data_IF_809051569115
#
_entry.id   IF_809051569115
#
_cell.length_a   1.000
_cell.length_b   1.000
_cell.length_c   1.000
_cell.angle_alpha   90.00
_cell.angle_beta   90.00
_cell.angle_gamma   90.00
#
_symmetry.space_group_name_H-M   'P 1'
#
loop_
_entity.id
_entity.type
_entity.pdbx_description
1 polymer ?
#
# COMPACT_ATOMS: atom_id res chain seq x y z
N UNK A 1 -8.79 -5.74 -4.54
CA UNK A 1 -9.42 -6.24 -3.25
C UNK A 1 -9.56 -4.82 -3.04
N UNK A 2 -8.57 -4.32 -2.17
CA UNK A 2 -9.18 -2.74 -2.01
C UNK A 2 -9.70 -2.07 -2.85
N UNK A 3 -10.63 -1.36 -2.37
CA UNK A 3 -10.98 -0.43 -4.02
C UNK A 3 -11.38 0.36 -3.38
N UNK A 4 -11.53 1.83 -3.55
CA UNK A 4 -11.56 3.47 -3.27
C UNK A 4 -13.25 3.89 -3.48
N UNK A 5 -14.00 4.03 -2.56
CA UNK A 5 -15.68 4.44 -2.49
C UNK A 5 -15.44 5.52 -2.20
N UNK A 6 -14.50 6.41 -2.66
CA UNK A 6 -14.52 7.77 -2.08
C UNK A 6 -15.98 8.44 -2.70
N UNK A 7 -15.89 8.23 -4.57
CA UNK A 7 -17.30 9.09 -4.95
C UNK A 7 -18.70 8.26 -4.40
N UNK A 8 -18.91 7.41 -3.79
CA UNK A 8 -19.97 7.01 -3.02
C UNK A 8 -20.13 7.71 -1.80
N UNK A 9 -18.93 7.67 -1.33
CA UNK A 9 -19.21 7.66 0.11
C UNK A 9 -19.49 9.35 0.22
N UNK A 10 -19.13 10.33 -0.73
CA UNK A 10 -19.28 11.61 -0.49
C UNK A 10 -20.58 12.00 -0.61
N UNK A 11 -21.65 11.44 -1.24
CA UNK A 11 -23.02 11.37 -1.42
C UNK A 11 -23.77 11.11 0.04
N UNK A 12 -23.40 10.57 0.61
CA UNK A 12 -23.77 9.68 2.09
C UNK A 12 -24.12 11.08 2.89
N UNK A 13 -25.08 10.74 4.18
CA UNK A 13 -24.79 11.82 5.01
C UNK A 13 -23.93 11.31 6.14
N UNK A 14 -23.13 10.36 5.84
CA UNK A 14 -22.21 9.88 7.41
C UNK A 14 -21.31 11.35 6.98
N UNK A 15 -20.82 11.61 8.52
CA UNK A 15 -20.38 12.63 8.54
C UNK A 15 -18.66 12.57 8.83
N UNK A 16 -18.83 11.16 9.32
CA UNK A 16 -17.25 10.65 9.08
C UNK A 16 -16.85 10.36 7.69
N UNK A 17 -17.48 10.00 6.81
CA UNK A 17 -17.12 9.76 5.52
C UNK A 17 -16.48 10.95 4.78
N UNK A 18 -17.78 12.14 4.58
CA UNK A 18 -17.51 13.30 4.67
C UNK A 18 -16.70 13.97 4.96
N UNK A 19 -16.22 14.40 6.01
CA UNK A 19 -15.60 14.68 7.06
C UNK A 19 -13.54 14.96 6.52
N UNK A 20 -13.64 13.20 6.02
CA UNK A 20 -12.29 12.77 5.46
C UNK A 20 -12.08 13.35 4.39
N UNK A 21 -13.19 12.70 3.54
CA UNK A 21 -12.93 13.44 2.25
C UNK A 21 -12.63 14.92 1.99
N UNK A 22 -13.61 15.59 2.89
CA UNK A 22 -13.24 17.09 2.58
C UNK A 22 -11.85 17.78 3.34
N UNK A 23 -11.26 17.04 3.71
CA UNK A 23 -9.73 16.30 4.46
C UNK A 23 -9.02 16.63 3.53
N UNK A 24 -9.16 16.42 2.51
CA UNK A 24 -8.58 15.54 0.82
C UNK A 24 -8.12 14.61 1.32
N UNK A 25 -8.75 13.07 2.37
CA UNK A 25 -8.99 12.09 2.85
C UNK A 25 -9.35 11.28 2.02
N UNK A 26 -9.63 9.64 1.65
CA UNK A 26 -9.40 8.76 1.30
C UNK A 26 -10.92 8.30 1.98
N UNK A 27 -11.79 7.48 1.49
CA UNK A 27 -12.43 6.27 1.75
C UNK A 27 -12.38 5.26 1.02
N UNK A 28 -12.01 3.92 1.29
CA UNK A 28 -11.86 2.71 1.05
C UNK A 28 -12.34 1.35 1.56
N UNK A 29 -12.43 0.44 1.00
CA UNK A 29 -12.83 -1.03 1.96
C UNK A 29 -12.42 -1.86 1.34
N UNK A 30 -12.25 -3.33 1.64
CA UNK A 30 -12.72 -4.41 1.07
C UNK A 30 -13.48 -5.33 1.94
N UNK A 31 -13.89 -6.66 0.91
CA UNK A 31 -14.92 -7.74 1.59
C UNK A 31 -14.15 -8.55 2.28
N UNK A 32 -15.13 -8.98 3.20
CA UNK A 32 -14.34 -10.22 3.89
C UNK A 32 -15.65 -11.07 3.88
N UNK A 33 -15.23 -11.84 3.38
CA UNK A 33 -16.14 -13.00 2.45
C UNK A 33 -16.98 -13.73 3.78
N UNK A 34 -18.24 -14.00 3.50
CA UNK A 34 -19.15 -15.24 4.72
C UNK A 34 -19.30 -14.91 6.01
N UNK A 35 -18.82 -13.28 5.97
CA UNK A 35 -18.64 -12.69 7.21
C UNK A 35 -19.91 -11.64 7.94
N UNK A 36 -21.02 -11.51 7.34
CA UNK A 36 -22.36 -11.48 7.50
C UNK A 36 -22.80 -11.40 9.08
N UNK A 37 -22.59 -12.89 9.41
CA UNK A 37 -22.70 -13.04 11.42
C UNK A 37 -21.67 -12.60 11.98
N UNK A 38 -20.53 -12.09 11.81
CA UNK A 38 -20.17 -11.57 12.37
C UNK A 38 -20.56 -11.31 13.82
N UNK A 39 -19.89 -11.46 14.97
CA UNK A 39 -20.53 -11.03 16.22
C UNK A 39 -20.13 -9.71 17.08
N UNK A 40 -21.08 -8.90 17.68
CA UNK A 40 -20.57 -7.79 17.91
C UNK A 40 -19.12 -8.15 18.61
N UNK A 41 -18.96 -9.19 19.23
CA UNK A 41 -17.43 -9.09 19.92
C UNK A 41 -16.14 -9.05 18.49
N UNK A 42 -16.34 -9.95 17.75
CA UNK A 42 -15.49 -9.79 16.59
C UNK A 42 -15.20 -8.50 15.60
N UNK A 43 -16.41 -8.33 15.62
CA UNK A 43 -16.60 -6.60 14.80
C UNK A 43 -15.49 -5.53 15.58
N UNK A 44 -15.88 -5.60 17.00
CA UNK A 44 -14.99 -4.61 17.77
C UNK A 44 -13.39 -5.25 17.89
N UNK A 45 -13.29 -6.45 17.51
CA UNK A 45 -11.98 -6.79 17.67
C UNK A 45 -10.94 -6.10 16.34
N UNK A 46 -11.61 -6.18 15.06
CA UNK A 46 -11.46 -6.02 14.19
C UNK A 46 -11.52 -4.00 14.19
N UNK A 47 -12.59 -3.64 14.77
CA UNK A 47 -12.20 -2.24 14.93
C UNK A 47 -10.85 -1.96 16.06
N UNK A 48 -10.83 -2.11 16.86
CA UNK A 48 -9.33 -2.16 18.02
C UNK A 48 -8.00 -2.36 17.02
N UNK A 49 -8.15 -3.16 15.83
CA UNK A 49 -7.19 -4.07 15.65
C UNK A 49 -6.65 -2.50 14.29
N UNK A 50 -7.95 -2.00 13.85
CA UNK A 50 -7.54 -0.49 12.79
C UNK A 50 -7.40 0.89 13.71
N UNK A 51 -7.84 0.53 14.98
CA UNK A 51 -7.87 1.64 16.28
C UNK A 51 -6.27 1.53 16.04
N UNK A 52 -5.60 0.50 16.73
CA UNK A 52 -4.25 -0.09 17.21
C UNK A 52 -3.62 1.06 15.88
N UNK A 53 -3.86 0.58 14.57
CA UNK A 53 -3.32 1.42 13.55
C UNK A 53 -3.03 2.78 13.57
N UNK A 54 -4.05 3.35 14.39
CA UNK A 54 -4.19 4.83 14.10
C UNK A 54 -5.21 5.23 13.56
N UNK A 55 -6.12 4.59 13.07
CA UNK A 55 -7.37 4.67 12.38
C UNK A 55 -8.63 5.42 13.59
N UNK A 56 -9.49 6.47 13.37
CA UNK A 56 -10.54 6.55 14.33
C UNK A 56 -11.52 5.30 14.64
N UNK A 57 -12.04 4.55 13.61
CA UNK A 57 -12.72 3.31 13.63
C UNK A 57 -13.03 2.85 12.08
N UNK A 58 -13.36 1.58 12.08
CA UNK A 58 -13.74 0.70 11.32
C UNK A 58 -15.01 0.76 10.80
N UNK A 59 -15.64 1.02 9.79
CA UNK A 59 -17.02 0.92 9.53
C UNK A 59 -17.43 -0.39 8.89
N UNK A 60 -18.40 -1.31 9.18
CA UNK A 60 -18.15 -2.40 8.91
C UNK A 60 -20.22 -2.32 8.65
N UNK A 61 -20.34 -3.02 7.42
CA UNK A 61 -21.55 -3.35 6.64
C UNK A 61 -21.87 -5.01 6.78
N UNK A 62 -22.33 -4.72 7.13
CA UNK A 62 -23.05 -6.76 7.01
C UNK A 62 -24.18 -6.82 6.21
N UNK A 63 -24.57 -7.49 4.88
CA UNK A 63 -24.90 -8.16 3.25
C UNK A 63 -25.82 -8.98 4.05
N UNK A 64 -26.66 -9.05 4.41
CA UNK A 64 -27.78 -10.34 5.08
C UNK A 64 -27.63 -11.84 4.38
N UNK A 65 -27.77 -12.53 5.59
CA UNK A 65 -27.70 -14.09 5.22
C UNK A 65 -28.81 -15.21 4.44
N UNK A 66 -29.54 -14.40 3.58
CA UNK A 66 -30.56 -14.81 3.00
C UNK A 66 -29.82 -15.16 1.04
N UNK A 67 -30.49 -16.20 1.11
CA UNK A 67 -30.16 -16.37 -0.40
C UNK A 67 -30.76 -15.89 -1.48
N UNK A 68 -29.72 -15.74 -2.31
CA UNK A 68 -30.04 -14.69 -3.29
C UNK A 68 -29.06 -13.49 -3.88
N UNK A 69 -29.62 -12.43 -4.67
CA UNK A 69 -28.63 -11.42 -5.29
C UNK A 69 -28.55 -10.48 -4.05
N UNK A 70 -27.54 -9.55 -4.63
CA UNK A 70 -27.64 -8.19 -4.08
C UNK A 70 -28.63 -7.47 -4.38
N UNK A 71 -29.13 -7.78 -5.45
CA UNK A 71 -30.61 -7.11 -6.00
C UNK A 71 -31.82 -7.38 -4.88
N UNK A 72 -31.72 -8.48 -3.79
CA UNK A 72 -32.50 -8.98 -3.11
C UNK A 72 -32.45 -8.01 -1.81
N UNK A 73 -31.07 -7.69 -1.74
CA UNK A 73 -31.10 -6.78 -0.86
C UNK A 73 -32.09 -5.16 -0.22
N UNK A 74 -32.53 -5.69 1.24
CA UNK A 74 -33.04 -4.72 1.59
C UNK A 74 -32.45 -3.92 2.38
N UNK A 75 -32.81 -2.67 3.29
CA UNK A 75 -32.14 -2.03 4.06
C UNK A 75 -32.35 -2.59 5.33
N UNK A 76 -33.45 -3.65 5.71
CA UNK A 76 -33.61 -4.56 6.85
C UNK A 76 -32.41 -5.82 6.95
N UNK A 77 -32.35 -6.11 5.93
CA UNK A 77 -31.15 -7.33 5.92
C UNK A 77 -30.06 -6.57 6.35
N UNK A 78 -29.43 -5.35 5.92
CA UNK A 78 -28.17 -4.39 6.39
C UNK A 78 -27.97 -4.53 7.80
N UNK A 79 -26.69 -4.74 8.42
CA UNK A 79 -26.38 -4.49 9.67
C UNK A 79 -24.99 -3.80 9.52
N UNK A 80 -25.58 -2.17 10.26
CA UNK A 80 -24.49 -1.42 10.21
C UNK A 80 -24.77 -0.01 11.17
N UNK A 81 -24.15 0.27 11.88
CA UNK A 81 -24.11 1.58 12.22
C UNK A 81 -24.13 2.58 11.35
N UNK A 82 -23.48 2.69 10.28
CA UNK A 82 -23.65 3.57 9.43
C UNK A 82 -24.91 3.54 8.40
N UNK A 83 -26.08 2.55 8.63
CA UNK A 83 -26.87 1.83 7.65
C UNK A 83 -27.94 2.93 7.42
N UNK A 84 -28.20 4.06 8.67
CA UNK A 84 -29.05 4.91 8.83
C UNK A 84 -28.44 5.93 8.11
N UNK A 85 -27.20 6.71 7.43
CA UNK A 85 -26.43 7.28 6.74
C UNK A 85 -26.19 7.13 5.46
N UNK A 86 -26.84 5.79 4.97
CA UNK A 86 -26.26 5.49 4.01
C UNK A 86 -28.11 4.96 2.86
N UNK A 87 -28.10 5.25 1.71
CA UNK A 87 -29.16 4.57 1.22
C UNK A 87 -28.68 3.23 0.49
N UNK A 88 -29.47 2.39 0.62
CA UNK A 88 -29.53 0.81 0.33
C UNK A 88 -29.09 1.21 -1.34
N UNK A 89 -28.81 2.03 -2.14
CA UNK A 89 -28.25 2.34 -3.19
C UNK A 89 -27.26 2.09 -3.33
N UNK A 90 -26.48 3.30 -2.36
CA UNK A 90 -25.15 3.60 -2.24
C UNK A 90 -24.51 1.86 -1.45
N UNK A 91 -25.33 1.01 -0.49
CA UNK A 91 -24.62 0.26 0.00
C UNK A 91 -24.35 -0.67 -1.13
N UNK A 92 -25.87 -1.19 -1.92
CA UNK A 92 -25.08 -2.24 -3.21
C UNK A 92 -24.56 -1.49 -4.02
N UNK A 93 -24.37 -0.19 -4.62
CA UNK A 93 -22.75 0.26 -5.02
C UNK A 93 -21.84 0.09 -4.45
N UNK A 94 -21.43 0.34 -3.25
CA UNK A 94 -20.28 -0.27 -2.60
C UNK A 94 -20.27 -1.58 -2.34
N UNK A 95 -21.02 -2.65 -1.88
CA UNK A 95 -21.41 -4.33 -2.17
C UNK A 95 -20.18 -4.29 -3.55
N UNK A 96 -20.92 -4.31 -4.62
CA UNK A 96 -20.88 -4.22 -5.89
C UNK A 96 -19.46 -3.92 -6.39
N UNK A 97 -18.74 -2.56 -5.66
CA UNK A 97 -17.77 -2.25 -5.94
C UNK A 97 -16.67 -3.56 -5.48
N UNK A 98 -16.71 -3.84 -4.89
CA UNK A 98 -16.08 -4.86 -3.07
C UNK A 98 -16.30 -5.89 -3.97
N UNK A 99 -17.19 -6.42 -4.93
CA UNK A 99 -17.04 -7.58 -5.32
C UNK A 99 -17.47 -8.53 -4.09
N UNK A 100 -18.45 -8.01 -3.25
CA UNK A 100 -19.23 -8.68 -2.09
C UNK A 100 -20.37 -9.36 -2.76
N UNK A 101 -20.89 -10.11 -2.25
CA UNK A 101 -22.60 -10.84 -2.27
C UNK A 101 -23.13 -10.95 -1.10
N UNK A 102 -24.49 -11.77 -0.89
CA UNK A 102 -24.84 -11.44 -0.29
C UNK A 102 -24.53 -12.63 1.26
N UNK A 103 -24.57 -12.58 2.58
CA UNK A 103 -23.59 -13.14 3.31
C UNK A 103 -22.32 -12.55 3.88
N UNK A 104 -21.78 -11.28 3.41
CA UNK A 104 -20.57 -11.02 3.15
C UNK A 104 -20.47 -9.69 3.94
N UNK A 105 -19.03 -9.20 4.78
CA UNK A 105 -19.12 -8.00 5.35
C UNK A 105 -18.08 -7.27 4.70
N UNK A 106 -18.72 -5.69 4.63
CA UNK A 106 -17.55 -5.09 4.14
C UNK A 106 -16.77 -4.35 5.11
N UNK A 107 -15.73 -4.30 5.24
CA UNK A 107 -14.61 -3.21 6.35
C UNK A 107 -14.37 -1.82 5.32
N UNK A 108 -14.67 -1.09 5.88
CA UNK A 108 -14.61 0.02 4.88
C UNK A 108 -13.55 1.48 5.77
N UNK A 109 -12.56 1.81 5.75
CA UNK A 109 -11.66 2.76 6.81
C UNK A 109 -12.01 4.04 5.59
N UNK A 110 -11.80 5.41 6.41
CA UNK A 110 -11.85 7.05 6.10
C UNK A 110 -10.70 7.10 6.73
N UNK A 111 -10.06 8.21 6.00
CA UNK A 111 -8.68 8.93 6.58
C UNK A 111 -7.40 9.46 5.52
N UNK A 112 -6.76 9.69 5.76
CA UNK A 112 -5.34 10.15 5.73
C UNK A 112 -5.28 8.83 4.25
N UNK A 113 -4.71 9.17 2.70
CA UNK A 113 -4.64 8.05 2.16
C UNK A 113 -3.73 6.61 2.86
N UNK A 114 -2.21 7.70 3.18
CA UNK A 114 -1.38 6.22 3.65
C UNK A 114 -1.83 5.39 4.92
N UNK A 115 -2.36 5.77 5.72
CA UNK A 115 -3.04 5.47 6.61
C UNK A 115 -4.21 4.33 6.68
N UNK A 116 -5.01 4.78 5.46
CA UNK A 116 -6.02 4.36 4.73
C UNK A 116 -5.38 2.77 4.16
N UNK A 117 -4.17 3.32 3.43
CA UNK A 117 -3.82 2.04 2.66
C UNK A 117 -3.40 1.03 3.54
N UNK A 118 -2.80 1.40 4.72
CA UNK A 118 -1.98 0.47 5.52
C UNK A 118 -3.01 -0.42 6.56
N UNK A 119 -3.97 0.34 7.28
CA UNK A 119 -4.98 -0.10 7.77
C UNK A 119 -6.22 -1.44 6.71
N UNK A 120 -6.48 -1.04 5.90
CA UNK A 120 -7.13 -2.27 5.21
C UNK A 120 -5.79 -3.28 4.49
N UNK A 121 -4.78 -3.00 4.20
CA UNK A 121 -3.11 -3.95 3.69
C UNK A 121 -3.62 -5.17 5.24
N UNK A 122 -3.64 -4.33 6.76
CA UNK A 122 -3.39 -5.34 7.82
C UNK A 122 -4.70 -6.07 7.97
N UNK A 123 -6.24 -5.44 7.83
CA UNK A 123 -6.77 -6.07 7.97
C UNK A 123 -7.18 -6.98 6.92
N UNK A 124 -6.80 -6.72 5.42
CA UNK A 124 -6.94 -7.98 4.69
C UNK A 124 -5.78 -8.95 5.11
N UNK A 125 -4.71 -8.81 5.57
CA UNK A 125 -4.09 -10.11 6.05
C UNK A 125 -4.37 -10.82 7.21
N UNK A 126 -5.16 -10.17 8.17
CA UNK A 126 -5.99 -10.75 9.35
C UNK A 126 -6.95 -11.79 8.55
N UNK A 127 -7.88 -11.33 7.90
CA UNK A 127 -9.14 -11.69 7.18
C UNK A 127 -8.88 -13.25 6.22
N UNK A 128 -7.47 -12.71 5.58
CA UNK A 128 -7.07 -13.41 4.62
C UNK A 128 -6.54 -15.07 6.12
N UNK A 129 -6.01 -15.16 6.90
CA UNK A 129 -5.54 -15.77 8.00
C UNK A 129 -6.96 -16.43 8.67
N UNK A 130 -7.95 -15.88 9.04
CA UNK A 130 -8.90 -16.01 9.73
C UNK A 130 -9.97 -17.16 8.83
N UNK A 131 -9.65 -16.60 7.65
CA UNK A 131 -10.89 -17.30 6.64
C UNK A 131 -10.11 -18.16 5.84
N UNK A 132 -8.82 -18.80 6.03
CA UNK A 132 -7.86 -19.39 4.90
C UNK A 132 -8.15 -19.60 3.88
N UNK A 133 -8.31 -18.36 3.43
CA UNK A 133 -8.37 -17.86 1.72
C UNK A 133 -7.07 -17.90 1.29
N UNK A 134 -5.80 -18.27 1.74
CA UNK A 134 -4.53 -18.46 1.08
C UNK A 134 -4.28 -19.91 1.64
N UNK A 135 -3.95 -20.78 -0.12
CA UNK A 135 -3.47 -21.89 -0.27
C UNK A 135 -1.92 -22.04 0.69
N UNK A 136 -2.13 -23.06 1.76
CA UNK A 136 -0.57 -22.79 2.58
C UNK A 136 0.53 -23.08 1.40
N UNK A 137 0.89 -24.17 0.39
CA UNK A 137 1.52 -24.47 -0.12
C UNK A 137 1.71 -23.95 -2.21
N UNK A 138 1.00 -22.59 -2.17
CA UNK A 138 1.04 -22.16 -3.07
C UNK A 138 1.83 -21.18 -2.73
N UNK A 139 3.44 -20.94 -3.51
CA UNK A 139 4.16 -19.82 -3.99
C UNK A 139 3.51 -18.50 -4.73
N UNK A 140 3.47 -17.82 -4.55
CA UNK A 140 3.20 -16.56 -5.39
C UNK A 140 4.10 -15.25 -5.79
N UNK A 141 4.69 -15.58 -6.56
CA UNK A 141 5.62 -13.98 -7.05
C UNK A 141 5.51 -12.94 -7.95
N UNK A 142 5.88 -11.81 -7.03
CA UNK A 142 5.36 -10.42 -8.08
C UNK A 142 6.64 -10.02 -8.07
N UNK A 143 7.08 -8.94 -8.81
CA UNK A 143 7.92 -7.85 -9.20
C UNK A 143 6.99 -6.99 -8.70
N UNK A 144 7.57 -5.81 -7.50
CA UNK A 144 7.10 -4.39 -7.41
C UNK A 144 8.10 -3.56 -8.52
N UNK A 145 7.92 -2.61 -9.22
CA UNK A 145 8.50 -1.80 -10.20
C UNK A 145 7.88 -0.44 -9.71
N UNK A 146 8.25 0.82 -10.25
CA UNK A 146 8.27 1.78 -10.93
C UNK A 146 7.84 3.00 -9.59
N UNK A 147 8.72 2.23 -8.32
CA UNK A 147 9.09 2.70 -7.22
C UNK A 147 9.35 4.54 -7.66
N UNK A 148 9.10 5.57 -6.35
CA UNK A 148 9.15 6.90 -6.41
C UNK A 148 10.98 6.88 -6.52
N UNK A 149 11.89 7.47 -7.35
CA UNK A 149 13.51 7.51 -6.98
C UNK A 149 13.30 8.40 -5.70
N UNK A 150 13.00 9.13 -4.82
CA UNK A 150 12.91 9.92 -3.89
C UNK A 150 11.60 10.01 -3.09
N UNK A 151 11.52 9.64 -1.72
CA UNK A 151 10.54 10.54 -1.15
C UNK A 151 11.21 11.19 -0.14
N UNK A 152 9.88 12.51 0.33
CA UNK A 152 10.52 13.06 1.41
C UNK A 152 10.49 12.79 2.67
N UNK A 153 11.22 13.19 3.46
CA UNK A 153 10.90 13.01 4.92
C UNK A 153 9.98 14.16 5.68
N UNK A 154 8.88 13.17 6.37
CA UNK A 154 8.04 14.02 6.70
C UNK A 154 8.23 15.39 7.81
N UNK A 155 9.44 14.73 8.71
CA UNK A 155 10.05 15.22 9.44
C UNK A 155 11.06 16.57 9.27
N UNK A 156 11.89 16.13 8.65
CA UNK A 156 12.75 17.33 8.29
C UNK A 156 12.46 18.18 6.75
N UNK A 157 11.75 17.65 6.04
CA UNK A 157 11.23 18.24 4.77
C UNK A 157 12.09 17.67 3.71
N UNK A 158 13.62 17.05 4.24
CA UNK A 158 14.36 16.71 2.77
C UNK A 158 13.98 15.92 1.92
N UNK A 159 14.65 15.14 1.25
CA UNK A 159 14.60 14.50 0.26
C UNK A 159 15.76 13.41 0.68
N UNK A 160 15.18 11.91 0.80
CA UNK A 160 15.35 10.61 0.87
C UNK A 160 15.54 9.58 -0.04
N UNK A 161 16.73 8.93 -0.13
CA UNK A 161 16.14 7.48 -1.40
C UNK A 161 15.46 6.78 -1.17
N UNK A 162 14.35 6.37 -2.19
CA UNK A 162 13.37 5.36 -1.61
C UNK A 162 13.66 3.56 -1.39
N UNK A 163 15.27 3.66 -1.96
CA UNK A 163 15.99 2.43 -2.17
C UNK A 163 17.36 2.78 -1.93
N UNK A 164 18.03 2.73 -2.31
CA UNK A 164 19.93 3.22 -2.38
C UNK A 164 20.13 4.71 -3.55
N UNK A 165 20.91 5.77 -2.76
CA UNK A 165 21.19 6.82 -3.62
C UNK A 165 21.63 7.06 -4.89
N UNK A 166 22.09 5.55 -5.30
CA UNK A 166 22.80 4.93 -6.56
C UNK A 166 22.09 4.30 -7.32
N UNK A 167 20.67 4.97 -7.30
CA UNK A 167 19.19 3.75 -8.26
C UNK A 167 19.41 5.15 -9.52
N UNK A 168 19.46 4.54 -10.43
CA UNK A 168 19.15 4.91 -11.81
C UNK A 168 17.42 5.87 -11.83
N UNK A 169 17.26 7.12 -12.22
CA UNK A 169 16.15 6.84 -12.42
C UNK A 169 15.64 6.24 -13.79
N UNK A 170 14.09 6.35 -14.00
CA UNK A 170 13.79 6.62 -15.40
C UNK A 170 14.13 7.18 -16.58
N UNK A 171 14.59 6.85 -17.83
CA UNK A 171 14.83 7.60 -18.58
C UNK A 171 14.05 8.59 -19.51
N UNK A 172 12.77 8.45 -19.26
CA UNK A 172 11.63 9.59 -19.59
C UNK A 172 11.57 10.70 -18.30
N UNK A 173 11.69 10.31 -16.83
CA UNK A 173 11.79 10.86 -15.94
C UNK A 173 12.97 11.90 -15.42
N UNK A 174 14.01 11.50 -16.55
CA UNK A 174 15.37 12.50 -15.87
C UNK A 174 14.96 14.07 -15.84
N UNK A 175 14.36 14.81 -16.26
CA UNK A 175 13.71 16.26 -16.67
C UNK A 175 13.11 16.39 -15.44
N UNK A 176 12.38 15.70 -14.87
CA UNK A 176 11.70 16.10 -13.16
C UNK A 176 12.49 15.85 -12.42
N UNK A 177 13.64 15.34 -12.53
CA UNK A 177 14.83 15.51 -11.51
C UNK A 177 15.02 17.06 -11.00
N UNK A 178 14.82 18.09 -12.25
CA UNK A 178 15.21 19.55 -12.21
C UNK A 178 13.45 20.44 -11.65
N UNK A 179 12.71 20.17 -11.91
CA UNK A 179 11.66 20.48 -12.03
C UNK A 179 10.22 19.82 -10.53
N UNK A 180 10.34 19.00 -10.74
CA UNK A 180 9.06 17.91 -9.61
C UNK A 180 10.25 16.67 -9.40
N UNK A 181 10.98 16.30 -8.83
CA UNK A 181 11.53 15.18 -8.31
C UNK A 181 10.67 14.50 -7.42
N UNK A 182 9.81 14.82 -6.87
CA UNK A 182 8.59 13.91 -6.10
C UNK A 182 8.38 12.71 -7.01
N UNK A 183 7.92 12.65 -8.62
CA UNK A 183 7.27 12.32 -9.63
C UNK A 183 8.34 11.80 -10.10
N UNK A 184 10.02 11.82 -10.21
CA UNK A 184 10.75 10.75 -10.75
C UNK A 184 10.53 9.42 -9.89
N UNK A 185 10.53 8.38 -11.24
CA UNK A 185 10.82 7.03 -10.72
C UNK A 185 11.98 6.37 -10.55
N UNK A 186 12.21 5.44 -10.35
CA UNK A 186 13.30 4.79 -9.74
C UNK A 186 13.17 3.35 -10.97
N UNK A 187 14.72 3.20 -11.29
CA UNK A 187 15.04 1.70 -12.41
C UNK A 187 15.07 1.02 -11.12
N UNK A 188 14.28 0.81 -9.62
CA UNK A 188 14.47 -0.04 -8.82
C UNK A 188 12.97 -1.09 -8.50
N UNK A 189 13.56 -1.99 -8.15
CA UNK A 189 12.36 -3.46 -8.17
C UNK A 189 12.30 -4.33 -7.07
N UNK A 190 11.49 -4.68 -6.78
CA UNK A 190 11.72 -5.96 -5.43
C UNK A 190 10.92 -7.17 -6.04
N UNK A 191 11.46 -7.86 -5.62
CA UNK A 191 10.99 -9.54 -5.47
C UNK A 191 9.89 -9.90 -4.55
N UNK A 192 9.08 -10.18 -4.29
CA UNK A 192 7.50 -10.51 -3.05
C UNK A 192 7.45 -12.13 -3.82
N UNK A 193 7.19 -12.56 -2.31
CA UNK A 193 7.35 -14.51 -2.42
C UNK A 193 5.69 -13.64 -1.12
N UNK A 194 4.53 -14.29 -1.52
CA UNK A 194 3.40 -14.42 -0.58
C UNK A 194 3.38 -13.49 0.67
N UNK A 195 3.65 -12.15 0.56
CA UNK A 195 3.71 -11.10 0.72
C UNK A 195 4.89 -10.46 1.63
N UNK A 196 5.76 -11.25 1.63
CA UNK A 196 7.56 -10.97 1.97
C UNK A 196 8.53 -10.65 0.55
N UNK A 197 8.88 -9.55 1.11
CA UNK A 197 9.88 -8.95 0.23
C UNK A 197 11.17 -9.94 0.77
N UNK A 198 11.27 -10.62 -0.51
CA UNK A 198 12.72 -11.80 -0.79
C UNK A 198 13.73 -11.24 -1.42
N UNK A 199 13.74 -10.00 -1.81
CA UNK A 199 15.07 -9.30 -2.32
C UNK A 199 14.66 -7.92 -3.27
N UNK A 200 15.80 -7.43 -3.58
CA UNK A 200 15.55 -5.82 -4.30
C UNK A 200 16.65 -5.35 -4.92
N UNK A 201 16.42 -5.00 -5.63
CA UNK A 201 17.50 -4.82 -6.40
C UNK A 201 17.27 -3.05 -7.58
N UNK A 202 18.48 -2.60 -7.93
CA UNK A 202 17.78 -1.51 -8.89
C UNK A 202 19.50 -1.11 -9.56
N UNK A 203 18.59 -0.76 -11.17
CA UNK A 203 19.82 -0.01 -12.07
C UNK A 203 20.39 1.16 -11.80
N UNK A 204 22.10 0.79 -11.60
CA UNK A 204 22.66 1.98 -11.06
C UNK A 204 22.70 3.53 -11.86
N UNK A 205 23.33 4.65 -11.52
CA UNK A 205 23.77 5.62 -12.07
C UNK A 205 25.33 5.24 -12.55
N UNK A 206 25.45 5.54 -13.45
CA UNK A 206 26.79 5.01 -13.83
C UNK A 206 27.88 6.48 -14.53
N UNK A 207 27.46 7.28 -14.78
CA UNK A 207 27.74 8.21 -14.78
C UNK A 207 27.73 9.60 -13.37
N UNK A 208 28.82 10.21 -13.36
CA UNK A 208 29.46 11.43 -12.06
C UNK A 208 28.67 12.32 -11.99
N UNK A 209 28.18 13.21 -13.50
CA UNK A 209 27.46 14.24 -13.32
C UNK A 209 26.07 13.98 -12.91
N UNK A 210 25.13 12.80 -13.50
CA UNK A 210 23.83 12.21 -12.98
C UNK A 210 24.10 12.22 -11.40
N UNK A 211 25.01 11.28 -11.05
CA UNK A 211 25.25 10.98 -9.84
C UNK A 211 25.27 11.87 -8.46
N UNK A 212 25.81 13.09 -9.09
CA UNK A 212 26.20 14.37 -8.32
C UNK A 212 24.93 14.99 -8.20
N UNK A 213 24.54 15.04 -9.46
CA UNK A 213 22.80 15.74 -9.22
C UNK A 213 21.74 14.96 -8.20
N UNK A 214 21.56 13.52 -8.08
CA UNK A 214 20.87 12.66 -7.17
C UNK A 214 21.61 13.19 -5.60
N UNK A 215 22.98 13.33 -5.26
CA UNK A 215 23.69 13.43 -4.07
C UNK A 215 23.16 15.23 -3.83
N UNK A 216 23.29 16.00 -4.34
CA UNK A 216 22.66 17.48 -4.15
C UNK A 216 21.31 17.69 -3.96
N UNK A 217 20.25 16.81 -4.44
CA UNK A 217 18.65 16.42 -4.75
C UNK A 217 18.90 15.81 -2.93
N UNK A 218 19.39 15.00 -2.83
CA UNK A 218 19.49 14.36 -1.16
C UNK A 218 20.38 14.67 -0.08
N UNK A 219 20.68 16.45 -0.49
CA UNK A 219 21.22 17.59 0.42
C UNK A 219 22.47 17.74 0.52
N UNK A 220 23.39 16.87 0.04
CA UNK A 220 25.06 16.99 -0.19
C UNK A 220 25.26 18.09 -0.47
N UNK A 221 26.64 18.54 -0.05
CA UNK A 221 27.25 19.61 -0.61
C UNK A 221 28.15 18.77 -1.89
N UNK A 222 29.27 19.77 -2.12
CA UNK A 222 29.89 19.36 -3.01
C UNK A 222 31.16 18.51 -2.85
N UNK A 223 31.67 19.96 -1.17
CA UNK A 223 32.45 18.89 -0.44
C UNK A 223 32.48 18.00 0.06
N UNK A 224 31.02 17.48 0.98
CA UNK A 224 30.98 16.21 1.37
C UNK A 224 30.70 14.71 0.53
N UNK A 225 30.07 15.25 -1.05
CA UNK A 225 30.10 14.73 -2.00
C UNK A 225 31.76 13.89 -2.33
N UNK A 226 32.55 14.89 -2.54
CA UNK A 226 33.89 14.56 -2.81
C UNK A 226 34.98 13.74 -1.92
N UNK A 227 34.77 14.00 -0.55
CA UNK A 227 34.79 13.37 0.74
C UNK A 227 34.29 12.04 0.92
N UNK A 228 32.93 11.75 0.41
CA UNK A 228 33.00 10.26 1.18
C UNK A 228 32.79 9.56 -0.43
N UNK A 229 32.25 10.07 -1.81
CA UNK A 229 32.27 9.47 -3.19
C UNK A 229 32.96 9.88 -4.47
N UNK A 230 34.18 10.80 -3.64
CA UNK A 230 34.78 10.97 -5.25
C UNK A 230 35.41 10.16 -5.55
N UNK A 231 35.94 9.11 -5.05
CA UNK A 231 36.99 7.91 -5.24
C UNK A 231 35.76 7.06 -6.74
N UNK A 232 34.66 7.05 -5.90
CA UNK A 232 33.51 6.43 -6.81
C UNK A 232 33.08 7.38 -8.45
N UNK A 233 32.78 8.46 -7.99
CA UNK A 233 32.81 9.13 -8.99
C UNK A 233 34.04 9.27 -9.87
N UNK A 234 35.10 9.68 -9.23
CA UNK A 234 36.71 9.55 -10.77
C UNK A 234 36.24 8.02 -11.11
N UNK A 235 36.08 6.76 -10.61
CA UNK A 235 36.28 5.58 -11.57
C UNK A 235 34.82 5.92 -12.48
N UNK A 236 33.50 6.31 -12.68
CA UNK A 236 33.35 6.65 -13.40
C UNK A 236 33.54 7.07 -14.96
N UNK A 237 34.52 8.12 -14.52
CA UNK A 237 34.42 8.77 -15.82
C UNK A 237 35.91 7.85 -16.27
N UNK A 238 36.45 6.50 -15.29
CA UNK A 238 37.50 5.71 -16.86
C UNK A 238 36.16 4.88 -17.43
N UNK A 239 35.11 5.17 -17.94
CA UNK A 239 33.85 4.27 -18.45
C UNK A 239 33.24 3.53 -17.51
N UNK A 240 32.68 3.96 -16.78
CA UNK A 240 31.94 2.93 -16.34
C UNK A 240 30.81 2.37 -16.65
N UNK A 241 30.03 1.24 -17.48
CA UNK A 241 29.19 0.65 -17.57
C UNK A 241 27.83 0.70 -17.67
N UNK A 242 27.11 0.86 -18.21
CA UNK A 242 25.37 0.61 -17.50
C UNK A 242 25.27 -0.61 -16.43
N UNK A 243 25.06 -0.64 -15.42
CA UNK A 243 25.18 -1.61 -14.51
C UNK A 243 24.17 -1.44 -13.79
N UNK A 244 23.69 -3.04 -13.39
CA UNK A 244 22.25 -3.19 -12.20
C UNK A 244 22.78 -4.27 -11.03
N UNK A 245 22.17 -4.64 -10.24
CA UNK A 245 22.33 -5.50 -9.46
C UNK A 245 20.98 -6.10 -8.02
N UNK A 246 20.71 -7.48 -7.73
CA UNK A 246 19.75 -7.39 -6.64
C UNK A 246 20.32 -8.30 -5.68
N UNK A 247 19.71 -8.00 -4.70
CA UNK A 247 20.48 -8.48 -3.23
C UNK A 247 19.18 -9.24 -2.58
N UNK A 248 18.98 -10.80 -2.49
CA UNK A 248 18.38 -11.75 -2.51
C UNK A 248 18.19 -11.90 -0.61
N UNK A 249 17.34 -11.99 0.10
CA UNK A 249 17.13 -12.38 1.78
C UNK A 249 16.88 -14.12 1.50
N UNK A 250 18.82 -14.20 1.38
CA UNK A 250 18.04 -15.98 1.74
C UNK A 250 17.96 -16.59 2.55
N UNK A 251 17.53 -16.03 3.85
CA UNK A 251 16.85 -16.34 5.06
C UNK A 251 15.82 -16.41 5.25
N UNK A 252 14.92 -15.31 4.37
CA UNK A 252 13.64 -15.41 3.82
C UNK A 252 12.93 -16.53 3.19
N UNK A 253 13.99 -16.68 1.87
CA UNK A 253 13.79 -17.51 0.86
C UNK A 253 13.66 -18.80 1.53
N UNK A 254 14.71 -19.25 2.30
CA UNK A 254 14.78 -20.69 3.41
C UNK A 254 12.82 -20.54 4.03
N UNK A 255 13.12 -20.08 4.91
CA UNK A 255 12.17 -19.63 5.98
C UNK A 255 10.41 -19.90 4.38
N UNK A 256 10.56 -19.40 4.19
CA UNK A 256 9.37 -19.51 3.01
C UNK A 256 9.10 -20.62 2.41
N UNK A 257 10.60 -21.46 1.91
CA UNK A 257 10.41 -22.66 1.85
C UNK A 257 10.16 -23.75 2.66
N UNK A 258 10.25 -23.61 3.66
CA UNK A 258 10.15 -24.60 4.85
C UNK A 258 8.81 -24.35 5.87
N UNK A 259 8.20 -23.79 4.79
CA UNK A 259 7.16 -23.30 5.58
C UNK A 259 6.75 -22.87 7.53
N UNK A 260 7.88 -22.05 7.67
CA UNK A 260 8.19 -21.63 8.71
C UNK A 260 7.54 -20.00 9.08
N UNK A 261 7.01 -19.24 10.40
CA UNK A 261 6.57 -18.43 10.49
C UNK A 261 8.23 -17.17 10.41
N UNK A 262 8.73 -17.79 11.17
CA UNK A 262 10.05 -16.47 11.60
C UNK A 262 11.56 -17.25 11.01
N UNK A 263 12.39 -16.52 10.47
CA UNK A 263 13.77 -16.71 10.24
C UNK A 263 14.86 -17.39 11.50
N UNK A 264 14.63 -17.37 12.52
CA UNK A 264 15.06 -17.92 13.70
C UNK A 264 15.17 -19.57 14.03
#
# INVERSE_FOLDING_TARGET
>A
EIRDLSDIAVQSSFSIFRSAIANGGKVKGICAPGCATYTRRQLDELNKMAQGLGAEGLVTISLGTSAGSLNDLTIEMVRSVAAKFLTLDQIKQMAERLGANMGDLLLIIAGEPKLVNLVLAELRQEMGHRLKLAAPELLVFAFIVDFPLLKRNEETGQWESEHHPFTAPRDEDMSLLDTSPEKARGKHYDMICNGCEIGGGSLRIHTSGLQRKVFRLLGYSDEEIDVQFGHMLEAFEYGAPPHGGIALGLDRIVMLLAGEETIR
#
